data_IF_311358474626
#
_entry.id   IF_311358474626
#
_cell.length_a   1.000
_cell.length_b   1.000
_cell.length_c   1.000
_cell.angle_alpha   90.00
_cell.angle_beta   90.00
_cell.angle_gamma   90.00
#
_symmetry.space_group_name_H-M   'P 1'
#
loop_
_entity.id
_entity.type
_entity.pdbx_description
1 polymer ?
#
# COMPACT_ATOMS: atom_id res chain seq x y z
N UNK A 1 28.46 -14.37 2.36
CA UNK A 1 27.78 -13.44 1.41
C UNK A 1 28.99 -12.51 0.54
N UNK A 2 28.61 -12.53 -0.69
CA UNK A 2 29.64 -12.40 -1.55
C UNK A 2 28.82 -10.92 -1.72
N UNK A 3 29.83 -10.05 -1.85
CA UNK A 3 29.47 -8.48 -1.71
C UNK A 3 29.75 -8.12 -3.66
N UNK A 4 28.97 -8.07 -4.10
CA UNK A 4 29.34 -7.83 -5.80
C UNK A 4 28.92 -6.58 -5.55
N UNK A 5 29.65 -5.51 -6.43
CA UNK A 5 29.02 -4.34 -6.79
C UNK A 5 28.37 -3.75 -8.05
N UNK A 6 27.90 -2.86 -8.32
CA UNK A 6 27.46 -3.13 -9.70
C UNK A 6 28.26 -3.13 -11.19
N UNK A 7 29.78 -2.83 -10.73
CA UNK A 7 30.46 -3.12 -11.51
C UNK A 7 30.82 -4.49 -11.88
N UNK A 8 30.57 -5.23 -11.32
CA UNK A 8 31.13 -6.39 -10.86
C UNK A 8 29.88 -7.63 -11.69
N UNK A 9 28.48 -6.60 -12.09
CA UNK A 9 27.61 -7.57 -12.88
C UNK A 9 27.10 -7.12 -14.42
N UNK A 10 28.10 -6.24 -15.17
CA UNK A 10 28.40 -5.87 -16.30
C UNK A 10 28.38 -6.59 -17.11
N UNK A 11 27.12 -6.81 -18.01
CA UNK A 11 27.39 -7.48 -19.62
C UNK A 11 27.23 -9.37 -19.06
N UNK A 12 27.97 -9.88 -19.59
CA UNK A 12 27.84 -11.67 -19.75
C UNK A 12 27.79 -11.99 -17.99
N UNK A 13 28.79 -11.38 -17.21
CA UNK A 13 28.62 -11.84 -16.27
C UNK A 13 27.75 -11.51 -15.61
N UNK A 14 26.77 -10.74 -15.72
CA UNK A 14 25.54 -10.10 -14.75
C UNK A 14 24.35 -11.30 -14.87
N UNK A 15 24.47 -12.09 -15.80
CA UNK A 15 23.93 -13.47 -16.00
C UNK A 15 23.90 -14.86 -14.95
N UNK A 16 25.19 -14.60 -15.42
CA UNK A 16 26.35 -15.55 -14.48
C UNK A 16 26.00 -15.55 -13.11
N UNK A 17 25.68 -14.48 -12.10
CA UNK A 17 25.79 -13.63 -10.92
C UNK A 17 24.62 -14.52 -10.26
N UNK A 18 25.14 -14.79 -9.23
CA UNK A 18 23.46 -15.42 -7.81
C UNK A 18 22.26 -14.06 -7.98
N UNK A 19 21.52 -14.66 -8.22
CA UNK A 19 20.09 -13.86 -8.37
C UNK A 19 20.00 -12.52 -6.76
N UNK A 20 20.42 -13.32 -5.62
CA UNK A 20 20.48 -12.45 -4.61
C UNK A 20 21.13 -11.48 -4.19
N UNK A 21 22.60 -11.83 -5.25
CA UNK A 21 23.83 -10.88 -5.16
C UNK A 21 23.32 -9.88 -6.06
N UNK A 22 22.66 -9.85 -7.44
CA UNK A 22 21.99 -8.78 -8.14
C UNK A 22 21.42 -8.08 -7.21
N UNK A 23 20.31 -8.73 -6.48
CA UNK A 23 18.88 -8.31 -5.38
C UNK A 23 19.84 -7.19 -4.58
N UNK A 24 20.41 -7.57 -3.85
CA UNK A 24 21.19 -7.08 -2.82
C UNK A 24 21.61 -5.47 -3.03
N UNK A 25 22.28 -5.70 -4.61
CA UNK A 25 23.07 -4.28 -5.24
C UNK A 25 22.04 -3.34 -5.29
N UNK A 26 21.06 -3.79 -5.81
CA UNK A 26 19.52 -2.73 -5.84
C UNK A 26 19.05 -2.26 -4.74
N UNK A 27 18.80 -3.24 -3.37
CA UNK A 27 18.42 -2.98 -1.94
C UNK A 27 19.07 -2.29 -1.34
N UNK A 28 20.44 -2.53 -1.34
CA UNK A 28 21.69 -1.76 -0.83
C UNK A 28 21.83 -0.47 -1.69
N UNK A 29 21.93 0.07 -2.57
CA UNK A 29 22.36 1.07 -3.56
C UNK A 29 20.56 1.98 -3.27
N UNK A 30 19.50 1.37 -3.03
CA UNK A 30 18.51 2.56 -2.71
C UNK A 30 18.93 3.19 -1.39
N UNK A 31 19.04 2.09 -0.26
CA UNK A 31 19.33 2.39 1.16
C UNK A 31 20.39 3.16 1.55
N UNK A 32 21.55 3.39 0.31
CA UNK A 32 22.54 4.11 0.70
C UNK A 32 22.47 5.72 0.57
N UNK A 33 21.20 6.56 0.02
CA UNK A 33 20.72 7.45 -0.52
C UNK A 33 22.16 8.15 -1.70
N UNK A 34 22.86 7.19 -1.84
CA UNK A 34 23.62 7.40 -2.98
C UNK A 34 22.48 7.44 -4.54
N UNK A 35 22.75 8.35 -5.34
CA UNK A 35 22.27 8.10 -6.45
C UNK A 35 22.82 7.42 -7.69
N UNK A 36 22.26 6.54 -8.09
CA UNK A 36 22.77 5.26 -9.28
C UNK A 36 23.93 6.66 -10.25
N UNK A 37 24.75 5.84 -10.85
CA UNK A 37 26.20 6.41 -11.76
C UNK A 37 25.48 7.13 -12.65
N UNK A 38 24.12 6.83 -13.40
CA UNK A 38 23.61 7.81 -14.82
C UNK A 38 22.44 8.54 -13.73
N UNK A 39 22.28 8.71 -13.10
CA UNK A 39 20.77 9.38 -12.78
C UNK A 39 19.52 8.63 -12.74
N UNK A 40 19.91 7.44 -13.24
CA UNK A 40 18.09 6.50 -13.33
C UNK A 40 17.82 5.85 -12.44
N UNK A 41 16.51 4.87 -12.40
CA UNK A 41 16.37 4.34 -11.27
C UNK A 41 17.45 2.90 -11.16
N UNK A 42 17.70 2.81 -9.77
CA UNK A 42 19.00 0.98 -9.87
C UNK A 42 18.08 0.12 -10.15
N UNK A 43 16.83 0.16 -10.48
CA UNK A 43 15.66 -0.89 -11.64
C UNK A 43 16.34 -0.78 -12.62
N UNK A 44 16.84 0.22 -13.64
CA UNK A 44 17.08 0.11 -14.79
C UNK A 44 18.06 0.11 -14.82
N UNK A 45 19.39 0.68 -14.22
CA UNK A 45 20.39 0.39 -14.36
C UNK A 45 20.85 -1.14 -13.90
N UNK A 46 20.22 -1.69 -12.89
CA UNK A 46 20.70 -3.09 -12.93
C UNK A 46 20.23 -3.86 -14.72
N UNK A 47 18.70 -3.37 -14.85
CA UNK A 47 18.36 -4.26 -16.14
C UNK A 47 19.07 -4.01 -17.23
N UNK A 48 20.09 -2.68 -17.32
CA UNK A 48 20.93 -2.59 -18.53
C UNK A 48 21.88 -3.05 -18.07
N UNK A 49 22.67 -3.37 -16.79
CA UNK A 49 23.58 -4.22 -16.47
C UNK A 49 23.80 -5.47 -16.84
N UNK A 50 22.68 -5.78 -16.68
CA UNK A 50 22.49 -7.21 -16.70
C UNK A 50 21.77 -7.79 -17.64
N UNK A 51 20.85 -7.34 -18.47
CA UNK A 51 20.52 -7.25 -19.63
C UNK A 51 19.12 -8.17 -19.50
N UNK A 52 18.72 -8.05 -18.04
CA UNK A 52 17.12 -8.35 -18.01
C UNK A 52 16.11 -7.48 -17.87
N UNK A 53 14.63 -7.90 -18.20
CA UNK A 53 14.20 -7.11 -18.60
C UNK A 53 13.44 -6.00 -17.38
N UNK A 54 13.38 -4.80 -17.10
CA UNK A 54 13.13 -4.41 -15.30
C UNK A 54 12.09 -4.96 -14.42
N UNK A 55 11.21 -5.74 -14.94
CA UNK A 55 10.16 -6.00 -14.51
C UNK A 55 10.67 -7.44 -13.84
N UNK A 56 11.77 -8.44 -14.60
CA UNK A 56 12.07 -9.14 -13.71
C UNK A 56 12.82 -8.81 -12.54
N UNK A 57 13.88 -7.84 -12.50
CA UNK A 57 14.91 -6.88 -11.65
C UNK A 57 13.42 -6.39 -10.68
N UNK A 58 12.41 -5.70 -10.77
CA UNK A 58 11.67 -5.67 -9.69
C UNK A 58 11.66 -6.70 -8.92
N UNK A 59 11.32 -8.07 -9.56
CA UNK A 59 11.09 -9.36 -8.91
C UNK A 59 12.39 -9.76 -7.84
N UNK A 60 13.42 -9.69 -8.65
CA UNK A 60 14.29 -9.45 -7.45
C UNK A 60 14.44 -8.97 -6.64
N UNK A 61 14.71 -7.62 -6.50
CA UNK A 61 14.10 -7.06 -5.60
C UNK A 61 13.58 -6.83 -4.50
N UNK A 62 12.36 -7.06 -4.86
CA UNK A 62 11.34 -7.74 -3.35
C UNK A 62 11.33 -8.82 -2.65
N UNK A 63 11.48 -9.88 -3.41
CA UNK A 63 12.30 -11.40 -3.69
C UNK A 63 12.95 -10.99 -2.21
N UNK A 64 14.22 -10.08 -2.05
CA UNK A 64 15.12 -9.26 -1.51
C UNK A 64 15.24 -9.09 -0.40
N UNK A 65 13.94 -7.77 -0.60
CA UNK A 65 13.29 -7.07 0.67
C UNK A 65 12.57 -8.26 1.60
N UNK A 66 11.79 -8.84 1.12
CA UNK A 66 11.31 -9.96 1.71
C UNK A 66 11.88 -10.87 2.96
N UNK A 67 12.82 -11.47 2.58
CA UNK A 67 14.25 -12.00 2.63
C UNK A 67 14.48 -11.30 4.34
N UNK A 68 15.05 -9.97 3.29
CA UNK A 68 15.27 -8.99 5.09
C UNK A 68 14.43 -9.02 6.03
N UNK A 69 12.90 -8.63 5.71
CA UNK A 69 12.17 -8.70 6.34
C UNK A 69 12.18 -9.42 7.87
N UNK A 70 12.07 -10.92 6.67
CA UNK A 70 11.99 -11.97 7.39
C UNK A 70 13.44 -12.26 8.44
N UNK A 71 14.68 -12.02 8.27
CA UNK A 71 15.70 -12.14 8.80
C UNK A 71 15.70 -10.86 10.23
N UNK A 72 15.47 -9.65 10.05
CA UNK A 72 14.76 -8.89 10.74
C UNK A 72 13.85 -9.39 12.22
N UNK A 73 12.52 -10.15 11.61
CA UNK A 73 11.93 -10.74 12.61
C UNK A 73 12.16 -11.47 13.21
N UNK A 74 13.77 -12.21 13.17
CA UNK A 74 14.38 -13.44 13.72
C UNK A 74 14.02 -14.34 13.50
N UNK A 75 13.43 -14.81 11.84
CA UNK A 75 13.27 -15.54 11.10
C UNK A 75 14.49 -17.11 10.62
N UNK A 76 14.86 -17.33 11.51
CA UNK A 76 16.10 -17.93 11.55
C UNK A 76 16.19 -19.23 9.98
N UNK A 77 15.06 -19.30 9.46
CA UNK A 77 15.06 -20.52 8.12
C UNK A 77 15.57 -19.45 6.78
N UNK A 78 15.65 -17.91 6.93
CA UNK A 78 16.07 -17.23 5.70
C UNK A 78 17.72 -17.76 5.34
N UNK A 79 18.64 -17.93 6.49
CA UNK A 79 19.91 -18.71 5.86
C UNK A 79 19.83 -19.95 5.54
N UNK A 80 18.45 -20.55 5.19
CA UNK A 80 19.12 -21.58 4.58
C UNK A 80 18.08 -21.77 3.55
N UNK A 81 17.29 -21.09 2.86
CA UNK A 81 17.05 -20.53 1.57
C UNK A 81 17.77 -19.65 0.53
N UNK A 82 18.80 -18.95 1.22
CA UNK A 82 19.65 -18.08 0.68
C UNK A 82 20.21 -18.66 -1.00
N UNK A 83 19.75 -20.14 -0.87
CA UNK A 83 20.45 -20.93 -2.24
C UNK A 83 19.45 -21.26 -3.12
N UNK A 84 18.21 -21.72 -2.62
CA UNK A 84 16.98 -21.60 -3.35
C UNK A 84 16.97 -20.44 -4.94
N UNK A 85 16.58 -21.17 -6.02
CA UNK A 85 15.82 -20.84 -7.37
C UNK A 85 15.30 -19.43 -6.93
N UNK A 86 15.39 -18.69 -7.78
CA UNK A 86 14.56 -17.30 -7.45
C UNK A 86 13.03 -17.53 -7.75
N UNK A 87 12.59 -18.45 -8.69
CA UNK A 87 11.00 -18.85 -8.84
C UNK A 87 10.74 -19.25 -7.60
N UNK A 88 10.93 -19.78 -6.43
CA UNK A 88 10.95 -20.60 -5.32
C UNK A 88 10.06 -19.52 -4.44
N UNK A 89 10.85 -18.51 -4.37
CA UNK A 89 11.06 -17.52 -3.45
C UNK A 89 10.34 -16.55 -3.70
N UNK A 90 9.74 -16.30 -5.08
CA UNK A 90 9.23 -15.34 -5.34
C UNK A 90 7.73 -15.80 -4.99
N UNK A 91 7.91 -17.46 -5.55
CA UNK A 91 6.54 -17.77 -5.28
C UNK A 91 5.87 -18.10 -3.37
N UNK A 92 7.10 -18.31 -3.01
CA UNK A 92 6.88 -18.47 -1.58
C UNK A 92 6.26 -17.66 -0.60
N UNK A 93 7.11 -15.84 -1.57
CA UNK A 93 6.90 -14.70 -0.94
C UNK A 93 5.41 -14.17 -1.32
N UNK A 94 4.46 -14.30 -2.77
CA UNK A 94 3.21 -14.99 -3.43
C UNK A 94 2.43 -15.22 -2.39
N UNK A 95 3.17 -16.38 -1.76
CA UNK A 95 1.78 -17.48 -0.73
C UNK A 95 2.13 -16.74 0.29
N UNK A 96 3.06 -16.19 1.29
CA UNK A 96 3.00 -14.88 1.95
C UNK A 96 1.94 -14.28 2.00
N UNK A 97 2.02 -13.49 0.97
CA UNK A 97 1.16 -12.61 1.03
C UNK A 97 -0.23 -12.95 1.23
N UNK A 98 -0.20 -14.12 0.65
CA UNK A 98 -1.77 -14.58 0.57
C UNK A 98 -2.01 -15.44 2.20
N UNK A 99 -1.34 -16.06 2.19
CA UNK A 99 -1.67 -16.38 3.21
C UNK A 99 0.06 -16.72 4.55
N UNK A 100 0.13 -15.53 5.25
CA UNK A 100 1.69 -15.72 6.26
C UNK A 100 1.78 -16.82 7.11
N UNK A 101 1.03 -17.54 7.50
CA UNK A 101 1.42 -18.81 8.56
C UNK A 101 1.56 -19.69 7.19
N UNK A 102 0.94 -19.43 6.23
CA UNK A 102 1.44 -21.27 5.25
C UNK A 102 2.56 -20.46 4.41
N UNK A 103 2.84 -19.22 4.03
CA UNK A 103 4.51 -19.03 3.46
C UNK A 103 5.61 -19.19 4.44
N UNK A 104 5.87 -19.01 5.79
CA UNK A 104 6.76 -19.04 6.91
C UNK A 104 6.81 -20.44 6.92
N UNK A 105 5.72 -21.61 7.02
CA UNK A 105 6.14 -23.21 6.91
C UNK A 105 6.31 -23.54 5.42
N UNK A 106 6.62 -22.97 4.39
CA UNK A 106 6.99 -23.10 3.55
C UNK A 106 8.85 -22.94 3.50
N UNK A 107 9.27 -21.81 4.27
CA UNK A 107 10.43 -21.57 4.16
C UNK A 107 11.32 -22.20 5.17
N UNK A 108 10.26 -22.79 6.43
CA UNK A 108 10.74 -23.24 8.05
C UNK A 108 11.32 -25.34 7.21
N UNK A 109 11.19 -25.40 5.99
CA UNK A 109 11.20 -27.10 5.45
C UNK A 109 12.41 -26.87 4.91
N UNK A 110 13.64 -27.57 5.30
CA UNK A 110 14.66 -28.40 4.81
C UNK A 110 16.05 -27.50 3.86
N UNK A 111 16.82 -28.02 4.31
CA UNK A 111 18.28 -27.17 3.64
C UNK A 111 17.65 -27.62 2.01
N UNK A 112 17.38 -27.97 1.68
CA UNK A 112 16.99 -28.21 -0.18
C UNK A 112 15.40 -27.98 0.05
N UNK A 113 15.26 -27.18 -1.31
CA UNK A 113 13.48 -26.86 -1.45
C UNK A 113 12.79 -28.66 -1.50
N UNK A 114 11.55 -28.84 -0.64
CA UNK A 114 11.32 -30.04 -1.05
C UNK A 114 10.11 -29.96 -1.60
N UNK A 115 10.04 -28.61 -2.22
CA UNK A 115 8.76 -28.01 -3.46
C UNK A 115 9.47 -28.30 -4.79
N UNK A 116 8.43 -28.82 -5.74
CA UNK A 116 9.21 -28.34 -7.00
C UNK A 116 7.98 -26.89 -7.59
N UNK A 117 8.80 -26.34 -8.46
CA UNK A 117 7.92 -24.96 -9.19
C UNK A 117 6.66 -25.03 -9.33
N UNK A 118 6.02 -26.57 -9.56
CA UNK A 118 4.74 -26.58 -10.29
C UNK A 118 3.77 -26.22 -9.14
N UNK A 119 4.42 -27.53 -7.61
CA UNK A 119 3.52 -27.41 -6.85
C UNK A 119 3.10 -26.18 -5.84
N UNK A 120 4.71 -24.89 -5.79
CA UNK A 120 4.31 -23.27 -5.05
C UNK A 120 2.91 -23.09 -6.14
N UNK A 121 3.21 -23.00 -7.54
CA UNK A 121 2.08 -22.69 -8.32
C UNK A 121 0.82 -23.04 -8.45
N UNK A 122 0.84 -24.63 -7.74
CA UNK A 122 -0.75 -25.11 -7.67
C UNK A 122 -0.92 -24.79 -6.53
N UNK A 123 -0.38 -24.30 -5.36
CA UNK A 123 -0.43 -24.03 -4.55
C UNK A 123 -1.07 -22.69 -4.01
N UNK A 124 -0.41 -21.71 -4.83
CA UNK A 124 -0.76 -20.74 -5.10
C UNK A 124 -2.24 -20.12 -5.73
N UNK A 125 -2.15 -20.76 -6.27
CA UNK A 125 -3.63 -21.04 -7.13
C UNK A 125 -4.80 -21.71 -7.07
N UNK A 126 -4.47 -22.56 -5.79
CA UNK A 126 -5.49 -23.19 -5.08
C UNK A 126 -5.64 -22.55 -3.75
N UNK A 127 -4.56 -21.63 -3.26
CA UNK A 127 -4.99 -20.44 -2.36
C UNK A 127 -6.04 -19.59 -2.61
N UNK A 128 -5.39 -18.74 -3.93
CA UNK A 128 -6.40 -17.75 -4.33
C UNK A 128 -7.81 -18.56 -5.00
N UNK A 129 -8.00 -19.61 -4.95
CA UNK A 129 -9.05 -20.45 -5.69
C UNK A 129 -10.02 -20.45 -4.51
N UNK A 130 -9.33 -20.39 -3.18
CA UNK A 130 -9.93 -20.82 -2.22
C UNK A 130 -10.41 -19.40 -1.19
N UNK A 131 -10.06 -18.72 -1.10
CA UNK A 131 -10.46 -17.14 -0.79
C UNK A 131 -11.56 -16.30 -1.66
N UNK A 132 -12.60 -17.48 -1.86
CA UNK A 132 -13.46 -16.56 -2.68
C UNK A 132 -13.69 -17.17 -4.37
N UNK A 133 -14.84 -17.88 -4.76
CA UNK A 133 -14.91 -17.76 -6.20
C UNK A 133 -14.75 -16.77 -7.69
N UNK A 134 -14.44 -15.64 -6.77
CA UNK A 134 -14.98 -14.09 -7.42
C UNK A 134 -13.50 -13.97 -7.75
N UNK A 135 -12.36 -14.44 -7.88
CA UNK A 135 -10.84 -14.45 -7.89
C UNK A 135 -10.39 -14.26 -9.51
N UNK A 136 -11.38 -14.60 -10.20
CA UNK A 136 -10.93 -14.52 -11.54
C UNK A 136 -11.80 -13.58 -12.47
N UNK A 137 -11.38 -12.74 -12.65
CA UNK A 137 -11.26 -12.19 -14.42
C UNK A 137 -9.72 -11.05 -14.09
N UNK A 138 -9.39 -10.81 -15.22
CA UNK A 138 -8.53 -9.41 -15.20
C UNK A 138 -9.11 -8.17 -14.71
N UNK A 139 -9.72 -7.85 -14.06
CA UNK A 139 -10.72 -7.23 -13.18
C UNK A 139 -9.71 -6.96 -11.39
N UNK A 140 -9.30 -7.24 -11.17
CA UNK A 140 -8.80 -7.74 -9.86
C UNK A 140 -8.27 -6.67 -8.79
N UNK A 141 -8.17 -5.49 -9.37
CA UNK A 141 -8.13 -4.47 -8.93
C UNK A 141 -9.44 -3.63 -8.25
N UNK A 142 -10.28 -3.69 -8.92
CA UNK A 142 -11.51 -3.17 -8.72
C UNK A 142 -12.16 -3.60 -7.76
N UNK A 143 -12.43 -5.24 -7.67
CA UNK A 143 -12.97 -5.92 -6.77
C UNK A 143 -12.51 -5.62 -5.84
N UNK A 144 -10.66 -5.96 -5.18
CA UNK A 144 -10.04 -5.72 -4.28
C UNK A 144 -10.61 -4.32 -3.47
N UNK A 145 -10.22 -3.30 -4.38
CA UNK A 145 -11.00 -1.71 -3.79
C UNK A 145 -11.81 -1.92 -3.54
N UNK A 146 -13.05 -2.34 -3.90
CA UNK A 146 -14.50 -2.66 -3.56
C UNK A 146 -14.50 -3.65 -2.34
N UNK A 147 -13.89 -4.48 -2.34
CA UNK A 147 -13.89 -4.97 -0.70
C UNK A 147 -12.71 -4.45 0.42
N UNK A 148 -11.88 -3.83 0.00
CA UNK A 148 -10.86 -2.82 1.25
C UNK A 148 -12.19 -1.42 1.65
N UNK A 149 -12.76 -1.47 0.90
CA UNK A 149 -13.46 -0.14 1.32
C UNK A 149 -14.56 -0.67 2.12
N UNK A 150 -15.54 -1.72 2.09
CA UNK A 150 -16.00 -2.14 2.75
C UNK A 150 -15.62 -2.70 4.10
N UNK A 151 -14.14 -3.16 4.07
CA UNK A 151 -13.87 -3.45 5.22
C UNK A 151 -13.18 -2.02 5.91
N UNK A 152 -12.78 -0.92 5.43
CA UNK A 152 -12.34 0.47 6.00
C UNK A 152 -14.28 0.59 6.66
N UNK A 153 -15.32 0.85 5.97
CA UNK A 153 -16.18 0.91 6.49
C UNK A 153 -17.05 0.12 7.25
N UNK A 154 -16.43 -0.69 7.61
CA UNK A 154 -16.55 -2.09 8.60
C UNK A 154 -15.92 -1.15 10.10
N UNK A 155 -14.55 -1.29 9.58
CA UNK A 155 -13.86 -1.08 10.62
C UNK A 155 -14.11 0.45 11.24
N UNK A 156 -14.23 1.92 10.70
CA UNK A 156 -14.93 2.48 10.75
C UNK A 156 -16.32 2.91 12.32
N UNK A 157 -16.95 1.94 11.74
CA UNK A 157 -17.99 1.32 12.67
C UNK A 157 -17.92 0.50 13.85
N UNK A 158 -16.75 -0.17 13.83
CA UNK A 158 -16.34 -1.38 14.88
C UNK A 158 -15.58 -0.38 15.76
N UNK A 159 -14.55 0.11 15.13
CA UNK A 159 -13.18 0.70 15.72
C UNK A 159 -14.27 1.86 16.95
N UNK A 160 -13.72 2.56 17.92
CA UNK A 160 -14.06 3.41 18.33
C UNK A 160 -13.39 4.54 17.65
N UNK A 161 -13.01 4.86 16.54
CA UNK A 161 -12.14 5.80 16.00
C UNK A 161 -13.16 6.51 15.62
N UNK A 162 -12.47 7.76 16.20
CA UNK A 162 -13.02 9.02 15.97
C UNK A 162 -11.84 9.95 15.14
N UNK A 163 -12.61 10.51 13.67
CA UNK A 163 -11.76 11.28 12.86
C UNK A 163 -11.20 11.99 13.28
N UNK A 164 -10.14 12.57 14.31
CA UNK A 164 -9.27 13.61 14.99
C UNK A 164 -9.83 14.14 16.07
N UNK A 165 -11.01 13.47 16.91
CA UNK A 165 -11.44 13.47 18.42
C UNK A 165 -10.57 12.45 19.57
N UNK A 166 -9.41 13.88 19.52
CA UNK A 166 -8.77 13.11 20.65
C UNK A 166 -9.37 12.67 21.26
N UNK A 167 -9.43 11.75 22.44
CA UNK A 167 -10.00 11.23 23.45
C UNK A 167 -10.60 12.17 24.40
N UNK A 168 -12.02 12.55 23.99
CA UNK A 168 -13.02 13.19 24.68
C UNK A 168 -14.22 11.92 25.06
N UNK A 169 -14.48 11.14 26.61
CA UNK A 169 -15.00 11.16 26.97
C UNK A 169 -16.35 11.53 27.50
N UNK A 170 -16.46 12.64 26.71
CA UNK A 170 -17.68 13.48 26.80
C UNK A 170 -18.55 13.41 25.61
N UNK A 171 -19.57 13.01 26.03
CA UNK A 171 -20.62 12.37 25.27
C UNK A 171 -21.00 13.24 24.20
N UNK A 172 -20.62 12.46 22.56
CA UNK A 172 -21.95 13.13 21.59
C UNK A 172 -21.50 14.12 20.65
N UNK A 173 -20.56 14.19 20.38
CA UNK A 173 -20.10 14.35 18.64
C UNK A 173 -20.57 13.86 17.52
N UNK A 174 -21.81 13.66 17.37
CA UNK A 174 -22.77 13.08 16.47
C UNK A 174 -21.82 13.26 14.98
N UNK A 175 -21.24 12.41 14.81
CA UNK A 175 -20.45 12.31 13.19
C UNK A 175 -21.45 11.36 12.69
N UNK A 176 -21.93 11.80 11.04
CA UNK A 176 -22.42 10.58 10.28
C UNK A 176 -21.24 10.52 9.04
N UNK A 177 -20.75 8.58 8.83
CA UNK A 177 -20.42 8.42 8.03
C UNK A 177 -21.20 8.16 6.80
N UNK A 178 -21.31 8.07 5.35
CA UNK A 178 -22.20 8.13 4.56
C UNK A 178 -21.40 7.82 2.79
N UNK A 179 -21.87 6.70 2.41
CA UNK A 179 -21.41 6.60 0.82
C UNK A 179 -21.04 7.47 0.02
N UNK A 180 -20.50 8.03 -1.05
CA UNK A 180 -20.66 9.13 -1.70
C UNK A 180 -21.54 8.76 -2.72
N UNK A 181 -22.49 9.39 -2.87
CA UNK A 181 -23.88 8.15 -3.72
C UNK A 181 -23.89 9.32 -5.52
N UNK A 182 -22.84 10.40 -5.26
CA UNK A 182 -23.40 11.56 -6.44
C UNK A 182 -21.65 11.82 -6.93
N UNK A 183 -20.73 10.98 -7.76
CA UNK A 183 -19.92 11.61 -8.06
C UNK A 183 -20.08 13.06 -8.89
N UNK A 184 -19.18 13.57 -8.19
CA UNK A 184 -19.32 15.07 -9.00
C UNK A 184 -18.71 15.14 -9.81
N UNK A 185 -18.42 15.97 -11.07
CA UNK A 185 -17.20 16.48 -11.63
C UNK A 185 -15.70 16.96 -10.87
N UNK A 186 -15.66 17.15 -9.73
CA UNK A 186 -14.52 17.81 -8.92
C UNK A 186 -13.61 16.76 -7.87
N UNK A 187 -14.92 15.74 -7.44
CA UNK A 187 -14.67 14.97 -5.64
C UNK A 187 -15.67 13.42 -6.04
N UNK A 188 -14.83 12.35 -5.79
CA UNK A 188 -16.06 11.49 -5.65
C UNK A 188 -14.79 10.58 -4.96
N UNK A 189 -15.27 11.31 -3.62
CA UNK A 189 -14.27 10.01 -2.54
C UNK A 189 -15.30 8.82 -2.36
N UNK A 190 -14.91 8.01 -1.75
CA UNK A 190 -15.55 6.75 -1.59
C UNK A 190 -16.55 6.89 -0.48
N UNK A 191 -16.30 7.49 0.67
CA UNK A 191 -17.76 7.98 1.72
C UNK A 191 -16.93 9.35 2.25
N UNK A 192 -17.75 10.46 2.92
CA UNK A 192 -18.50 11.51 3.54
C UNK A 192 -18.76 11.47 4.65
N UNK A 193 -17.49 12.38 5.85
CA UNK A 193 -17.85 12.36 7.57
C UNK A 193 -18.62 14.09 7.44
N UNK A 194 -20.01 13.68 7.71
CA UNK A 194 -20.79 15.25 8.09
C UNK A 194 -20.39 15.35 9.82
N UNK A 195 -20.37 16.70 10.09
CA UNK A 195 -20.15 16.76 11.04
C UNK A 195 -21.59 18.19 11.69
N UNK A 196 -22.15 17.86 11.82
CA UNK A 196 -23.70 18.69 11.71
C UNK A 196 -23.56 20.02 12.85
N UNK A 197 -22.41 19.96 13.54
CA UNK A 197 -22.27 20.68 14.90
C UNK A 197 -21.30 22.08 14.66
N UNK A 198 -20.63 21.26 13.51
CA UNK A 198 -19.47 22.15 12.79
C UNK A 198 -19.72 22.67 11.68
N UNK A 199 -20.96 22.23 10.96
CA UNK A 199 -20.91 23.03 10.11
C UNK A 199 -19.44 22.37 8.51
N UNK A 200 -19.09 20.83 9.23
CA UNK A 200 -17.62 20.40 8.49
C UNK A 200 -17.92 19.30 7.71
N UNK A 201 -17.35 19.20 6.43
CA UNK A 201 -17.71 17.86 5.60
C UNK A 201 -16.13 17.28 5.30
N UNK A 202 -15.91 16.53 6.04
CA UNK A 202 -14.72 16.15 5.74
C UNK A 202 -14.86 14.61 4.69
N UNK A 203 -13.97 14.10 3.91
CA UNK A 203 -14.13 13.23 2.88
C UNK A 203 -13.43 11.99 3.15
N UNK A 204 -13.41 10.56 2.88
CA UNK A 204 -12.72 9.68 3.06
C UNK A 204 -12.46 8.70 2.22
N UNK A 205 -11.52 7.98 1.57
CA UNK A 205 -10.88 6.92 0.13
C UNK A 205 -10.22 6.14 0.87
N UNK A 206 -10.80 4.90 0.25
CA UNK A 206 -9.62 3.88 1.00
C UNK A 206 -8.82 3.32 -0.60
N UNK A 207 -7.82 3.03 -0.12
CA UNK A 207 -6.53 2.45 -1.42
C UNK A 207 -6.11 1.25 -1.14
N UNK A 208 -7.10 0.67 -1.32
CA UNK A 208 -6.79 -1.08 -0.96
C UNK A 208 -6.32 -1.99 -2.41
N UNK A 209 -5.24 -3.29 -2.09
CA UNK A 209 -4.83 -3.35 -3.14
C UNK A 209 -3.49 -2.79 -3.68
N UNK A 210 -3.24 -1.65 -3.05
CA UNK A 210 -1.86 -1.16 -3.29
C UNK A 210 -0.63 -1.84 -3.19
N UNK A 211 -0.06 -1.80 -3.84
CA UNK A 211 1.62 -2.11 -3.92
C UNK A 211 2.89 -1.52 -4.16
N UNK A 212 3.96 -1.30 -3.23
CA UNK A 212 4.66 -0.59 -3.58
C UNK A 212 5.82 -0.50 -4.93
N UNK A 213 5.42 -1.64 -5.54
CA UNK A 213 5.61 -2.19 -7.01
C UNK A 213 4.97 -1.08 -8.34
N UNK A 214 4.22 -0.50 -7.77
CA UNK A 214 2.86 0.68 -8.76
C UNK A 214 2.94 1.69 -8.57
N UNK A 215 4.01 2.57 -8.36
CA UNK A 215 4.92 3.53 -7.88
C UNK A 215 3.80 4.87 -8.82
N UNK A 216 3.37 4.14 -10.24
CA UNK A 216 2.80 5.11 -11.17
C UNK A 216 1.27 5.40 -10.61
N UNK A 217 0.60 4.44 -9.69
CA UNK A 217 -0.74 4.14 -9.63
C UNK A 217 -0.79 4.79 -7.94
N UNK A 218 0.29 4.64 -6.88
CA UNK A 218 0.33 5.32 -6.22
C UNK A 218 0.61 7.07 -6.03
N UNK A 219 1.28 7.18 -6.79
CA UNK A 219 1.67 8.31 -7.43
C UNK A 219 0.29 9.15 -7.94
N UNK A 220 -0.65 8.35 -8.89
CA UNK A 220 -1.89 8.71 -9.61
C UNK A 220 -3.23 9.05 -8.34
N UNK A 221 -3.41 8.12 -7.47
CA UNK A 221 -3.78 8.07 -6.29
C UNK A 221 -3.51 9.09 -5.42
N UNK A 222 -2.50 9.27 -4.48
CA UNK A 222 -1.89 11.00 -4.19
C UNK A 222 -2.31 12.34 -4.92
N UNK A 223 -1.53 12.21 -6.28
CA UNK A 223 -2.46 13.60 -7.34
C UNK A 223 -4.33 13.74 -7.03
N UNK A 224 -4.66 12.55 -7.25
CA UNK A 224 -6.30 12.36 -6.89
C UNK A 224 -6.63 13.01 -5.67
N UNK A 225 -6.02 12.66 -4.24
CA UNK A 225 -6.00 12.78 -2.93
C UNK A 225 -5.97 14.71 -2.61
N UNK A 226 -4.30 14.51 -3.45
CA UNK A 226 -4.16 16.45 -2.91
C UNK A 226 -5.38 17.05 -4.12
N UNK A 227 -5.94 16.79 -5.02
CA UNK A 227 -6.82 17.33 -5.82
C UNK A 227 -7.89 17.26 -4.93
N UNK A 228 -8.59 15.96 -4.47
CA UNK A 228 -9.94 16.14 -3.83
C UNK A 228 -9.70 16.83 -2.58
N UNK A 229 -9.31 16.95 -2.08
CA UNK A 229 -9.00 17.30 -0.38
C UNK A 229 -8.91 19.09 -0.81
N UNK A 230 -8.99 19.77 -1.47
CA UNK A 230 -9.38 21.14 -2.08
C UNK A 230 -10.76 21.42 -1.89
N UNK A 231 -11.55 20.40 -1.64
CA UNK A 231 -12.94 20.50 -1.86
C UNK A 231 -13.69 19.98 -0.22
N UNK A 232 -12.53 19.48 0.44
CA UNK A 232 -13.41 19.01 1.59
C UNK A 232 -12.31 19.64 3.06
N UNK A 233 -12.94 19.85 4.33
CA UNK A 233 -12.67 20.60 5.70
C UNK A 233 -11.22 19.87 5.51
N UNK A 234 -11.23 18.10 6.04
CA UNK A 234 -10.28 17.29 5.86
C UNK A 234 -10.19 15.85 5.03
N UNK A 235 -9.36 15.56 4.29
CA UNK A 235 -9.13 14.66 3.34
C UNK A 235 -8.62 13.40 4.30
N UNK A 236 -9.15 12.32 3.96
CA UNK A 236 -8.78 11.07 5.19
C UNK A 236 -8.43 9.84 3.92
N UNK A 237 -7.34 9.39 3.79
CA UNK A 237 -6.53 8.35 3.40
C UNK A 237 -6.79 7.22 4.19
N UNK A 238 -7.65 6.20 3.64
CA UNK A 238 -6.98 4.56 4.58
C UNK A 238 -6.51 3.71 3.32
N UNK A 239 -5.31 3.15 4.16
CA UNK A 239 -3.91 2.51 3.68
C UNK A 239 -4.07 1.32 4.60
N UNK A 240 -4.30 -0.11 3.67
CA UNK A 240 -2.92 -1.22 4.16
C UNK A 240 -2.19 -1.13 5.39
N UNK A 241 -2.14 -1.24 6.79
CA UNK A 241 -1.09 -1.02 7.18
C UNK A 241 0.56 -1.63 6.54
N UNK A 242 1.14 -0.89 6.47
CA UNK A 242 2.27 -1.36 5.75
C UNK A 242 3.86 -0.26 5.61
N UNK A 243 4.47 -0.64 6.15
CA UNK A 243 5.55 0.66 6.69
C UNK A 243 5.90 1.52 5.00
N UNK A 244 5.90 0.54 3.68
CA UNK A 244 6.70 1.25 2.74
C UNK A 244 5.06 2.10 2.21
N UNK A 245 3.93 1.85 2.16
CA UNK A 245 2.84 2.66 1.87
C UNK A 245 2.59 3.68 2.63
N UNK A 246 2.78 4.10 4.04
CA UNK A 246 3.38 4.75 4.50
C UNK A 246 4.00 5.73 4.79
N UNK A 247 5.30 5.47 4.64
CA UNK A 247 6.65 6.04 3.72
C UNK A 247 5.96 7.35 2.90
N UNK A 248 5.06 5.86 1.71
CA UNK A 248 5.01 7.06 0.35
C UNK A 248 4.18 8.00 0.57
N UNK A 249 2.75 7.57 1.33
CA UNK A 249 1.75 8.81 1.19
C UNK A 249 2.40 9.98 2.22
N UNK A 250 2.94 9.72 3.43
CA UNK A 250 3.54 10.44 4.57
C UNK A 250 4.57 11.61 3.78
N UNK A 251 5.50 11.34 3.05
CA UNK A 251 6.76 11.83 2.56
C UNK A 251 5.91 13.13 1.34
N UNK A 252 5.04 12.04 0.73
CA UNK A 252 4.46 13.43 -0.44
C UNK A 252 3.16 13.96 -0.40
N UNK A 253 2.46 13.84 1.06
CA UNK A 253 1.86 14.53 1.25
C UNK A 253 2.65 15.58 2.46
N UNK A 254 3.74 15.62 2.79
CA UNK A 254 4.30 16.23 3.14
C UNK A 254 5.52 17.29 2.84
N UNK A 255 5.68 16.77 1.15
CA UNK A 255 6.52 17.37 0.51
C UNK A 255 6.02 18.56 -0.58
N UNK A 256 4.62 17.68 -0.53
CA UNK A 256 3.41 18.75 -1.52
C UNK A 256 2.62 19.77 -0.45
N UNK A 257 2.95 19.66 0.94
CA UNK A 257 2.52 20.72 2.00
C UNK A 257 0.70 20.49 2.53
N UNK A 258 0.17 19.33 2.18
CA UNK A 258 -1.14 19.21 2.14
C UNK A 258 -1.86 19.13 3.66
N UNK A 259 -1.60 20.59 4.47
CA UNK A 259 -2.26 19.97 5.64
C UNK A 259 -3.37 19.39 6.17
N UNK A 260 -4.31 19.49 5.49
CA UNK A 260 -5.59 18.90 5.67
C UNK A 260 -5.63 17.69 4.95
N UNK A 261 -4.40 16.74 4.66
CA UNK A 261 -4.69 15.85 4.55
C UNK A 261 -4.53 14.39 5.84
N UNK A 262 -5.39 13.88 6.16
CA UNK A 262 -4.60 12.41 7.26
C UNK A 262 -4.46 11.06 6.65
N UNK A 263 -4.07 10.33 6.96
CA UNK A 263 -3.93 8.78 6.91
C UNK A 263 -3.86 8.08 8.12
N UNK A 264 -4.34 6.83 7.45
CA UNK A 264 -5.14 6.00 8.50
C UNK A 264 -4.28 4.50 8.32
N UNK A 265 -4.76 3.87 8.98
CA UNK A 265 -3.83 2.41 8.74
C UNK A 265 -4.80 1.22 8.94
N UNK A 266 -4.70 0.67 8.31
CA UNK A 266 -6.19 -0.37 7.92
C UNK A 266 -5.57 -1.84 8.39
N UNK A 267 -5.43 -2.46 9.95
CA UNK A 267 -5.46 -3.80 10.34
C UNK A 267 -6.24 -4.51 9.65
N UNK A 268 -5.82 -5.34 8.63
CA UNK A 268 -6.57 -6.38 7.96
C UNK A 268 -6.99 -7.61 8.55
N UNK A 269 -6.39 -7.43 9.79
CA UNK A 269 -6.36 -8.97 10.66
C UNK A 269 -7.56 -8.17 12.31
N UNK A 270 -7.25 -7.49 12.26
CA UNK A 270 -8.23 -7.32 13.78
C UNK A 270 -9.30 -5.93 13.11
N UNK A 271 -9.22 -5.75 11.75
CA UNK A 271 -10.17 -4.74 11.61
C UNK A 271 -10.19 -3.39 12.34
N UNK A 272 -9.35 -3.01 13.06
CA UNK A 272 -9.19 -2.03 13.59
C UNK A 272 -8.20 -0.75 12.64
N UNK A 273 -8.57 0.36 12.53
CA UNK A 273 -8.43 1.52 12.15
C UNK A 273 -7.35 2.19 13.06
N UNK A 274 -6.36 2.65 12.83
CA UNK A 274 -4.98 3.37 13.60
C UNK A 274 -4.69 4.61 12.63
N UNK A 275 -4.53 6.09 13.36
CA UNK A 275 -4.25 7.02 12.69
C UNK A 275 -2.96 7.09 12.66
N UNK A 276 -2.13 7.08 10.81
CA UNK A 276 -0.74 6.95 10.66
C UNK A 276 0.00 8.39 11.28
N UNK A 277 -0.94 9.26 10.32
CA UNK A 277 -0.31 11.00 10.29
C UNK A 277 -2.12 11.37 10.51
N UNK A 278 -1.90 12.47 11.29
CA UNK A 278 -3.28 13.06 11.52
C UNK A 278 -3.22 14.39 10.60
N UNK A 279 -4.47 14.87 10.54
CA UNK A 279 -4.11 16.40 9.36
C UNK A 279 -3.95 17.41 10.40
N UNK A 280 -2.83 18.30 9.77
CA UNK A 280 -2.14 19.31 11.17
C UNK A 280 -3.40 20.40 10.59
N UNK A 281 -4.35 20.36 9.56
CA UNK A 281 -5.26 21.83 9.69
C UNK A 281 -6.83 21.18 9.63
N UNK A 282 -7.60 21.84 9.55
CA UNK A 282 -9.05 21.33 9.17
C UNK A 282 -9.58 22.62 7.83
N UNK A 283 -8.94 23.04 6.90
CA UNK A 283 -9.30 23.75 6.30
C UNK A 283 -8.26 23.45 4.86
N UNK A 284 -9.13 23.07 3.84
CA UNK A 284 -8.31 23.01 2.62
C UNK A 284 -7.19 23.39 1.85
N UNK A 285 -6.04 22.91 1.44
CA UNK A 285 -5.30 23.78 1.05
C UNK A 285 -5.10 23.62 -0.90
N UNK A 286 -5.15 24.34 -1.84
CA UNK A 286 -5.60 25.67 -1.90
C UNK A 286 -7.73 25.49 -1.37
N UNK A 287 -7.95 26.46 -1.31
CA UNK A 287 -9.64 26.30 -0.53
C UNK A 287 -10.73 26.11 -2.07
N UNK A 288 -11.44 25.15 -2.61
CA UNK A 288 -12.25 24.81 -3.79
C UNK A 288 -13.67 24.48 -3.37
N UNK A 289 -14.12 24.96 -1.89
CA UNK A 289 -15.56 23.88 -1.63
C UNK A 289 -16.34 25.55 -2.03
N UNK A 290 -16.13 26.65 -2.62
CA UNK A 290 -16.53 27.67 -3.02
C UNK A 290 -17.57 26.95 -4.54
N UNK A 291 -16.54 26.01 -5.36
CA UNK A 291 -17.44 25.65 -6.41
C UNK A 291 -18.51 24.78 -6.26
N UNK A 292 -18.99 24.59 -5.19
CA UNK A 292 -20.12 23.31 -4.93
C UNK A 292 -20.69 23.52 -3.91
N UNK A 293 -20.88 24.83 -3.56
CA UNK A 293 -21.37 25.56 -2.38
C UNK A 293 -23.11 25.04 -2.44
N UNK A 294 -23.78 25.00 -2.86
CA UNK A 294 -24.90 24.64 -3.54
C UNK A 294 -25.08 22.74 -3.03
N UNK A 295 -24.40 22.15 -3.47
CA UNK A 295 -24.10 20.46 -3.39
C UNK A 295 -23.80 20.44 -1.86
N UNK A 296 -22.80 21.29 -1.04
CA UNK A 296 -22.74 21.29 0.27
C UNK A 296 -23.80 21.21 1.01
N UNK A 297 -24.38 22.74 0.96
CA UNK A 297 -25.45 23.29 1.51
C UNK A 297 -26.87 22.13 1.88
N UNK A 298 -26.88 21.40 0.09
CA UNK A 298 -27.95 20.48 0.15
C UNK A 298 -27.35 19.07 1.54
N UNK A 299 -26.04 18.95 1.22
CA UNK A 299 -25.59 17.50 1.85
C UNK A 299 -26.25 17.85 3.73
N UNK A 300 -26.00 19.50 4.01
CA UNK A 300 -26.22 19.55 5.11
C UNK A 300 -28.12 19.53 5.64
N UNK A 301 -28.42 19.91 4.85
CA UNK A 301 -30.28 20.10 4.85
C UNK A 301 -30.48 18.40 4.94
N UNK A 302 -30.05 17.56 3.97
CA UNK A 302 -30.87 16.17 3.87
C UNK A 302 -30.27 15.67 5.20
N UNK A 303 -29.32 15.98 6.18
CA UNK A 303 -28.86 15.69 7.07
C UNK A 303 -30.05 16.44 8.94
N UNK A 304 -30.53 17.42 8.30
CA UNK A 304 -31.74 18.21 9.02
C UNK A 304 -32.94 17.64 8.76
N UNK A 305 -33.27 16.58 8.38
CA UNK A 305 -34.35 16.24 7.70
C UNK A 305 -34.75 14.51 8.44
N UNK A 306 -33.91 13.96 9.02
CA UNK A 306 -34.52 13.05 9.86
C UNK A 306 -34.18 13.11 11.21
#
# INVERSE_FOLDING_TARGET
MVNLSLNDIWGDKGRAAPWRAIASIIVDGEASEKAPPTGRSWIEEVADATQYPPAYIRRLRLSEIFLRLLEKDGHEAVGAVSNWPFSHIDNIRKIYEVDPARGLKLLSTSETSPFNQRELEKLLKDLRARKSPIAKLGSGGRIRSAQFSEKCLTAIHNSKYSFGLKNNDDAAVKYYIRRWGNSTKWASPEFFVTWPNERRIDAVDCYGGLHCQRMDIINEKIKNAVFESTFFDVFWIIIPIREELEYFFKQAINDLGMANIGILGLDDFNLEIITLEGPRAVHPVPDRRGVWEIQRQAMFEMLSSD
#
